data_IF_510806282858
#
_entry.id   IF_510806282858
#
_cell.length_a   1.000
_cell.length_b   1.000
_cell.length_c   1.000
_cell.angle_alpha   90.00
_cell.angle_beta   90.00
_cell.angle_gamma   90.00
#
_symmetry.space_group_name_H-M   'P 1'
#
loop_
_entity.id
_entity.type
_entity.pdbx_description
1 polymer ?
#
# COMPACT_ATOMS: atom_id res chain seq x y z
N UNK A 1 -15.58 -0.17 15.39
CA UNK A 1 -17.08 -0.70 16.34
C UNK A 1 -16.70 -1.14 17.45
N UNK A 2 -18.18 -1.30 18.27
CA UNK A 2 -17.99 -1.36 19.32
C UNK A 2 -17.69 -3.26 19.94
N UNK A 3 -18.60 -3.91 18.41
CA UNK A 3 -18.21 -5.03 17.91
C UNK A 3 -17.03 -5.66 18.23
N UNK A 4 -15.86 -4.88 17.45
CA UNK A 4 -14.28 -5.76 17.70
C UNK A 4 -13.69 -5.35 19.02
N UNK A 5 -14.58 -4.15 19.90
CA UNK A 5 -13.77 -4.12 20.92
C UNK A 5 -14.23 -5.12 21.60
N UNK A 6 -15.53 -5.67 21.46
CA UNK A 6 -15.98 -6.64 22.59
C UNK A 6 -15.41 -7.70 22.20
N UNK A 7 -15.22 -8.09 21.15
CA UNK A 7 -14.60 -9.55 20.74
C UNK A 7 -13.13 -9.84 21.34
N UNK A 8 -12.42 -8.62 21.42
CA UNK A 8 -11.23 -8.64 21.56
C UNK A 8 -11.54 -8.58 23.06
N UNK A 9 -12.17 -7.66 24.01
CA UNK A 9 -11.68 -8.23 25.57
C UNK A 9 -12.79 -9.34 25.80
N UNK A 10 -13.67 -10.05 25.07
CA UNK A 10 -13.72 -11.57 25.27
C UNK A 10 -12.81 -12.40 25.05
N UNK A 11 -12.12 -12.32 24.21
CA UNK A 11 -10.84 -13.33 23.65
C UNK A 11 -9.47 -13.02 24.58
N UNK A 12 -9.94 -11.72 25.04
CA UNK A 12 -8.59 -11.26 25.79
C UNK A 12 -9.02 -11.66 27.18
N UNK A 13 -9.88 -11.64 27.74
CA UNK A 13 -10.88 -11.87 29.25
C UNK A 13 -11.26 -13.44 29.28
N UNK A 14 -11.87 -14.23 28.07
CA UNK A 14 -11.73 -15.54 28.28
C UNK A 14 -10.61 -16.89 28.49
N UNK A 15 -9.39 -16.05 28.13
CA UNK A 15 -8.33 -16.88 28.78
C UNK A 15 -7.64 -16.13 29.99
N UNK A 16 -8.06 -15.41 30.30
CA UNK A 16 -8.43 -14.51 31.80
C UNK A 16 -9.07 -14.27 33.05
N UNK A 17 -9.80 -15.65 32.95
CA UNK A 17 -10.76 -15.60 34.18
C UNK A 17 -9.91 -15.28 35.89
N UNK A 18 -9.07 -15.09 35.76
CA UNK A 18 -8.34 -14.51 36.91
C UNK A 18 -7.56 -13.29 37.02
N UNK A 19 -8.82 -12.51 38.01
CA UNK A 19 -8.61 -11.41 38.48
C UNK A 19 -7.47 -10.77 39.37
N UNK A 20 -6.53 -10.56 38.30
CA UNK A 20 -4.99 -10.32 39.17
C UNK A 20 -3.75 -10.42 37.82
N UNK A 21 -4.38 -9.99 36.67
CA UNK A 21 -3.22 -10.50 35.76
C UNK A 21 -2.30 -8.95 35.67
N UNK A 22 -1.03 -8.87 35.54
CA UNK A 22 -0.20 -7.69 35.41
C UNK A 22 -0.54 -7.16 33.74
N UNK A 23 -0.53 -5.38 33.52
CA UNK A 23 -0.45 -4.93 32.57
C UNK A 23 0.29 -5.70 31.38
N UNK A 24 1.03 -6.43 31.51
CA UNK A 24 2.34 -7.28 30.66
C UNK A 24 0.91 -8.45 30.10
N UNK A 25 0.60 -9.25 30.95
CA UNK A 25 0.12 -10.16 30.31
C UNK A 25 -1.26 -9.78 29.56
N UNK A 26 -1.98 -8.56 29.70
CA UNK A 26 -3.18 -8.53 28.94
C UNK A 26 -2.61 -7.98 27.39
N UNK A 27 -1.30 -7.36 27.63
CA UNK A 27 -0.61 -6.90 26.51
C UNK A 27 -0.09 -8.27 25.87
N UNK A 28 0.10 -9.36 26.20
CA UNK A 28 0.51 -10.14 25.17
C UNK A 28 -0.31 -11.30 24.77
N UNK A 29 -1.85 -11.09 25.83
CA UNK A 29 -3.11 -11.46 25.17
C UNK A 29 -3.88 -10.81 23.92
N UNK A 30 -3.73 -9.63 23.61
CA UNK A 30 -3.85 -8.75 22.61
C UNK A 30 -3.05 -8.78 21.42
N UNK A 31 -1.39 -9.20 21.94
CA UNK A 31 -0.31 -9.38 20.77
C UNK A 31 -0.93 -10.76 19.71
N UNK A 32 -1.13 -11.66 21.06
CA UNK A 32 -1.94 -13.33 20.46
C UNK A 32 -3.46 -12.91 19.88
N UNK A 33 -4.01 -12.01 20.50
CA UNK A 33 -5.42 -12.21 19.66
C UNK A 33 -4.60 -11.51 17.98
N UNK A 34 -3.98 -10.68 18.21
CA UNK A 34 -3.85 -9.87 17.04
C UNK A 34 -3.08 -10.36 15.98
N UNK A 35 -2.26 -11.20 16.45
CA UNK A 35 -1.31 -12.68 15.31
C UNK A 35 -2.52 -13.23 14.84
N UNK A 36 -3.63 -13.89 15.45
CA UNK A 36 -4.25 -15.13 14.96
C UNK A 36 -5.38 -14.90 14.29
N UNK A 37 -5.17 -13.11 14.47
CA UNK A 37 -6.84 -12.90 13.26
C UNK A 37 -6.15 -11.48 12.34
N UNK A 38 -4.79 -11.49 12.33
CA UNK A 38 -4.42 -10.43 10.92
C UNK A 38 -3.86 -11.32 10.26
N UNK A 39 -3.84 -11.69 9.33
CA UNK A 39 -3.03 -11.92 7.99
C UNK A 39 -2.20 -11.00 7.73
N UNK A 40 -0.91 -11.22 7.78
CA UNK A 40 0.15 -10.55 7.91
C UNK A 40 0.94 -10.96 6.67
N UNK A 41 1.32 -10.50 5.87
CA UNK A 41 2.06 -10.84 4.81
C UNK A 41 3.13 -10.04 4.72
N UNK A 42 4.65 -10.96 4.56
CA UNK A 42 6.04 -10.10 4.76
C UNK A 42 6.11 -9.28 3.33
N UNK A 43 6.17 -7.94 3.70
CA UNK A 43 5.55 -6.96 2.54
C UNK A 43 5.52 -7.56 1.36
N UNK A 44 5.80 -7.30 -0.24
CA UNK A 44 4.89 -6.83 -1.74
C UNK A 44 5.48 -8.59 -2.08
N UNK A 45 6.15 -9.38 -1.08
CA UNK A 45 6.03 -10.95 -1.75
C UNK A 45 7.05 -11.08 -3.02
N UNK A 46 8.13 -9.99 -3.19
CA UNK A 46 8.83 -9.98 -4.31
C UNK A 46 9.35 -11.45 -4.56
N UNK A 47 9.84 -12.24 -5.61
CA UNK A 47 10.30 -13.19 -6.02
C UNK A 47 11.29 -13.40 -7.00
N UNK A 48 12.36 -13.64 -7.05
CA UNK A 48 13.91 -13.62 -7.61
C UNK A 48 13.69 -13.30 -9.29
N UNK A 49 12.46 -14.14 -9.48
CA UNK A 49 12.24 -14.88 -10.98
C UNK A 49 11.05 -14.26 -11.42
N UNK A 50 10.26 -13.19 -10.45
CA UNK A 50 8.56 -12.77 -11.11
C UNK A 50 8.68 -11.47 -11.02
N UNK A 51 8.47 -10.84 -11.84
CA UNK A 51 8.43 -9.58 -12.09
C UNK A 51 7.14 -9.10 -11.10
N UNK A 52 6.95 -8.16 -10.39
CA UNK A 52 6.06 -7.60 -9.46
C UNK A 52 5.47 -5.94 -10.15
N UNK A 53 4.23 -5.91 -10.24
CA UNK A 53 3.85 -4.58 -10.43
C UNK A 53 2.86 -4.35 -9.39
N UNK A 54 3.10 -3.12 -8.42
CA UNK A 54 2.31 -2.95 -7.42
C UNK A 54 1.92 -1.38 -7.66
N UNK A 55 0.46 -1.53 -7.33
CA UNK A 55 -0.33 -0.47 -7.53
C UNK A 55 -0.70 1.06 -6.04
N UNK A 56 -0.53 1.47 -5.71
CA UNK A 56 -0.84 1.87 -4.16
C UNK A 56 -2.18 2.99 -4.44
N UNK A 57 -3.37 2.30 -4.14
CA UNK A 57 -4.48 3.34 -4.26
C UNK A 57 -5.12 3.45 -2.65
N UNK A 58 -5.90 4.82 -3.08
CA UNK A 58 -6.50 5.21 -1.55
C UNK A 58 -6.37 6.92 -1.33
N UNK A 59 -7.48 6.85 -0.37
CA UNK A 59 -7.86 8.24 -0.07
C UNK A 59 -6.31 9.31 -0.17
N UNK A 60 -6.86 10.83 -0.74
CA UNK A 60 -5.74 12.31 -0.17
C UNK A 60 -5.31 12.09 0.63
N UNK A 61 -4.10 12.22 1.02
CA UNK A 61 -2.98 12.36 2.04
C UNK A 61 -3.17 11.17 2.87
N UNK A 62 -3.59 10.05 2.68
CA UNK A 62 -3.03 8.50 3.69
C UNK A 62 -1.11 8.74 3.93
N UNK A 63 -0.52 8.61 2.66
CA UNK A 63 0.64 8.79 2.71
C UNK A 63 1.20 7.91 1.34
N UNK A 64 0.70 7.76 0.35
CA UNK A 64 0.65 6.30 -0.84
C UNK A 64 2.17 7.22 -1.22
N UNK A 65 2.22 8.18 -2.00
CA UNK A 65 3.56 8.38 -2.31
C UNK A 65 4.75 8.17 -1.59
N UNK A 66 4.96 8.89 -0.18
CA UNK A 66 5.30 8.80 0.66
C UNK A 66 6.21 6.94 0.74
N UNK A 67 4.91 6.11 1.05
CA UNK A 67 4.59 4.73 1.46
C UNK A 67 5.35 4.07 0.14
N UNK A 68 5.29 4.85 -0.96
CA UNK A 68 5.79 3.84 -1.92
C UNK A 68 7.22 4.15 -2.29
N UNK A 69 7.52 5.28 -1.63
CA UNK A 69 9.35 6.05 -1.68
C UNK A 69 9.94 4.79 -0.47
N UNK A 70 9.47 4.61 0.44
CA UNK A 70 9.96 3.62 1.27
C UNK A 70 9.76 2.32 1.13
N UNK A 71 8.97 1.74 0.26
CA UNK A 71 8.76 0.61 -0.40
C UNK A 71 9.89 0.08 -1.66
N UNK A 72 9.86 1.41 -2.01
CA UNK A 72 11.20 1.25 -3.14
C UNK A 72 12.67 1.67 -2.12
N UNK A 73 13.13 2.03 -1.46
CA UNK A 73 14.34 2.56 -0.71
C UNK A 73 14.36 1.07 -0.21
N UNK A 74 13.27 0.55 0.44
CA UNK A 74 13.87 -0.67 1.59
C UNK A 74 13.77 -2.17 0.15
N UNK A 75 13.53 -2.03 -0.88
CA UNK A 75 13.76 -3.03 -2.15
C UNK A 75 15.09 -2.78 -2.60
N UNK A 76 15.71 -1.85 -2.99
CA UNK A 76 16.42 -1.49 -3.73
C UNK A 76 17.71 -1.64 -2.85
N UNK A 77 17.66 -1.04 -1.83
CA UNK A 77 18.85 -0.89 -0.19
C UNK A 77 18.80 -2.20 0.37
N UNK A 78 18.18 -2.50 0.66
CA UNK A 78 18.34 -3.94 1.39
C UNK A 78 18.43 -5.23 0.44
N UNK A 79 17.58 -5.11 -0.23
CA UNK A 79 17.32 -6.30 -0.99
C UNK A 79 18.16 -6.64 -2.15
N UNK A 80 19.23 -5.21 -2.71
CA UNK A 80 19.27 -5.33 -3.83
C UNK A 80 18.05 -5.58 -5.15
N UNK A 81 16.97 -5.36 -5.25
CA UNK A 81 15.74 -5.85 -6.29
C UNK A 81 16.18 -4.06 -7.38
N UNK A 82 15.64 -4.70 -8.91
CA UNK A 82 15.93 -3.44 -9.66
C UNK A 82 14.65 -2.97 -9.74
N UNK A 83 14.19 -1.63 -9.45
CA UNK A 83 13.09 -1.07 -9.65
C UNK A 83 12.99 0.18 -10.36
N UNK A 84 11.45 0.63 -10.68
CA UNK A 84 11.39 1.20 -11.64
C UNK A 84 9.89 1.92 -10.78
N UNK A 85 9.98 3.17 -10.66
CA UNK A 85 8.53 4.09 -10.62
C UNK A 85 7.95 4.73 -11.75
N UNK A 86 6.82 4.48 -11.40
CA UNK A 86 5.70 5.58 -12.52
C UNK A 86 4.70 5.97 -11.67
N UNK A 87 4.12 7.67 -11.91
CA UNK A 87 3.24 8.15 -11.05
C UNK A 87 2.24 8.69 -12.53
N UNK A 88 1.28 8.42 -11.48
CA UNK A 88 -0.31 8.81 -12.20
C UNK A 88 -1.17 9.92 -11.60
N UNK A 89 -0.60 10.16 -10.32
CA UNK A 89 -0.85 11.96 -9.61
C UNK A 89 -0.36 12.65 -10.07
N UNK A 90 -0.89 13.09 -11.39
CA UNK A 90 -0.35 14.24 -12.28
C UNK A 90 -1.19 15.52 -11.69
N UNK A 91 -2.45 15.06 -10.93
CA UNK A 91 -3.22 16.40 -10.54
C UNK A 91 -2.68 17.11 -9.50
N UNK A 92 -1.30 16.68 -8.59
CA UNK A 92 -0.61 17.56 -7.35
C UNK A 92 0.60 17.55 -8.18
N UNK A 93 1.09 18.97 -8.14
CA UNK A 93 2.53 19.09 -9.36
C UNK A 93 3.64 18.45 -8.05
N UNK A 94 3.51 19.00 -6.84
CA UNK A 94 4.30 18.99 -5.00
C UNK A 94 4.49 17.26 -5.26
N UNK A 95 3.60 16.35 -5.35
CA UNK A 95 3.57 14.70 -5.75
C UNK A 95 4.62 14.07 -6.68
N UNK A 96 4.62 14.63 -8.18
CA UNK A 96 5.35 14.56 -9.15
C UNK A 96 6.97 14.78 -8.32
N UNK A 97 6.80 15.57 -8.18
CA UNK A 97 8.26 16.85 -7.57
C UNK A 97 9.06 15.84 -6.35
N UNK A 98 8.00 15.36 -5.75
CA UNK A 98 8.79 14.55 -4.42
C UNK A 98 9.28 13.43 -5.17
N UNK A 99 8.42 12.57 -5.52
CA UNK A 99 8.82 11.26 -6.13
C UNK A 99 10.30 11.05 -7.26
N UNK A 100 9.84 12.15 -7.87
CA UNK A 100 11.44 12.83 -8.37
C UNK A 100 12.28 12.80 -7.75
N UNK A 101 12.41 13.51 -6.94
CA UNK A 101 13.26 13.61 -5.52
C UNK A 101 13.60 12.42 -5.04
N UNK A 102 12.98 11.06 -4.78
CA UNK A 102 12.92 10.37 -4.67
C UNK A 102 14.05 9.04 -5.43
N UNK A 103 13.14 9.29 -6.37
CA UNK A 103 13.69 8.61 -7.39
C UNK A 103 15.37 8.92 -7.92
N UNK A 104 15.72 10.19 -7.77
CA UNK A 104 17.03 10.53 -7.92
C UNK A 104 17.69 10.17 -6.96
N UNK A 105 17.83 9.85 -5.19
CA UNK A 105 18.30 10.19 -4.79
C UNK A 105 18.50 8.11 -4.28
N UNK A 106 17.90 7.32 -5.24
CA UNK A 106 17.66 5.95 -5.07
C UNK A 106 17.91 5.53 -6.19
N UNK A 107 18.84 6.37 -7.47
CA UNK A 107 19.36 5.91 -8.78
C UNK A 107 18.00 5.26 -9.49
N UNK A 108 16.69 5.66 -9.78
CA UNK A 108 15.84 4.75 -9.97
C UNK A 108 14.81 5.04 -11.01
N UNK A 109 14.81 4.65 -12.57
CA UNK A 109 13.81 5.14 -13.12
C UNK A 109 12.25 6.10 -12.94
N UNK A 110 12.09 6.79 -13.14
CA UNK A 110 10.53 7.28 -13.43
C UNK A 110 9.78 7.45 -14.74
N UNK A 111 8.18 7.16 -14.70
CA UNK A 111 7.74 7.77 -15.89
C UNK A 111 6.32 8.02 -15.10
N UNK A 112 6.30 9.47 -15.61
CA UNK A 112 5.10 10.19 -15.64
C UNK A 112 3.78 9.68 -16.77
N UNK A 113 2.64 9.48 -16.12
CA UNK A 113 1.83 8.82 -17.21
C UNK A 113 0.29 9.41 -16.66
N UNK A 114 -0.13 10.20 -18.05
CA UNK A 114 -1.45 10.63 -17.85
C UNK A 114 -2.52 9.69 -18.05
N UNK A 115 -2.91 8.89 -18.75
CA UNK A 115 -3.52 7.58 -19.19
C UNK A 115 -3.22 6.07 -19.19
N UNK A 116 -4.24 5.78 -19.74
CA UNK A 116 -4.16 4.44 -19.46
C UNK A 116 -3.36 4.17 -20.69
N UNK A 117 -3.32 4.43 -21.62
CA UNK A 117 -2.28 4.34 -22.74
C UNK A 117 -0.54 4.34 -22.30
N UNK A 118 -0.64 5.19 -21.79
CA UNK A 118 0.76 5.85 -20.97
C UNK A 118 1.37 5.09 -20.23
N UNK A 119 0.64 4.57 -19.11
CA UNK A 119 1.13 3.28 -18.31
C UNK A 119 1.08 2.33 -18.78
N UNK A 120 0.39 1.60 -19.80
CA UNK A 120 1.09 0.25 -20.57
C UNK A 120 2.06 0.59 -21.31
N UNK A 121 2.80 1.74 -21.83
CA UNK A 121 3.63 1.97 -21.97
C UNK A 121 4.62 1.92 -21.12
N UNK A 122 4.60 2.78 -20.55
CA UNK A 122 5.88 2.68 -19.05
C UNK A 122 5.76 1.56 -18.49
N UNK A 123 4.83 0.57 -18.30
CA UNK A 123 5.02 -1.10 -17.83
C UNK A 123 5.85 -1.98 -18.98
N UNK A 124 5.67 -1.65 -20.40
CA UNK A 124 6.32 -2.05 -21.15
C UNK A 124 7.63 -1.61 -21.14
N UNK A 125 8.03 -0.29 -21.29
CA UNK A 125 9.34 0.55 -21.26
C UNK A 125 10.20 -0.35 -19.69
N UNK A 126 9.95 -0.53 -18.81
CA UNK A 126 10.15 -1.21 -17.93
C UNK A 126 10.34 -2.53 -17.27
N UNK A 127 10.09 -3.40 -18.70
CA UNK A 127 10.04 -4.79 -18.55
C UNK A 127 10.82 -5.42 -18.07
N UNK A 128 11.91 -4.85 -18.10
CA UNK A 128 13.22 -6.03 -17.34
C UNK A 128 13.60 -5.84 -15.79
N UNK A 129 12.98 -4.59 -14.97
CA UNK A 129 12.59 -4.52 -13.87
C UNK A 129 11.65 -5.09 -13.02
N UNK A 130 12.87 -6.15 -11.78
CA UNK A 130 12.02 -6.87 -11.15
C UNK A 130 10.53 -6.40 -10.35
N UNK A 131 10.70 -4.92 -9.87
CA UNK A 131 10.11 -4.71 -9.22
C UNK A 131 8.97 -2.93 -10.36
N UNK A 132 8.24 -2.83 -10.35
CA UNK A 132 7.22 -1.53 -10.70
C UNK A 132 6.31 -1.05 -9.92
N UNK A 133 6.70 0.64 -9.31
CA UNK A 133 5.36 0.44 -8.49
C UNK A 133 4.83 1.83 -8.80
N UNK A 134 3.31 1.47 -9.03
CA UNK A 134 2.63 2.52 -9.36
C UNK A 134 1.77 3.48 -8.48
N UNK A 135 2.40 5.24 -8.16
CA UNK A 135 1.96 6.17 -7.41
C UNK A 135 0.30 6.44 -8.37
N UNK A 136 -0.92 6.18 -7.44
CA UNK A 136 -1.79 7.24 -7.80
C UNK A 136 -2.19 8.64 -7.34
N UNK A 137 -3.23 9.18 -8.31
CA UNK A 137 -4.02 10.00 -7.33
C UNK A 137 -4.62 9.79 -5.98
N UNK A 138 -5.04 10.24 -5.16
CA UNK A 138 -5.93 10.05 -4.29
C UNK A 138 -6.96 10.12 -4.50
N UNK A 139 -8.37 9.18 -4.67
CA UNK A 139 -9.30 9.30 -4.75
C UNK A 139 -10.55 8.85 -3.47
N UNK A 140 -11.72 9.54 -3.74
CA UNK A 140 -12.46 9.35 -2.30
C UNK A 140 -13.37 7.94 -3.03
N UNK A 141 -13.45 7.20 -2.33
CA UNK A 141 -14.34 5.73 -2.61
C UNK A 141 -15.73 6.68 -2.83
N UNK A 142 -16.55 7.90 -2.27
CA UNK A 142 -18.13 8.11 -2.39
C UNK A 142 -17.32 8.85 -4.30
N UNK A 143 -16.68 9.40 -4.92
CA UNK A 143 -16.89 9.81 -6.05
C UNK A 143 -16.71 8.63 -7.44
N UNK A 144 -17.43 8.33 -7.81
CA UNK A 144 -18.03 6.96 -8.72
C UNK A 144 -17.14 7.53 -10.28
N UNK A 145 -17.37 8.55 -10.59
CA UNK A 145 -16.97 8.99 -11.80
C UNK A 145 -14.70 9.11 -11.86
N UNK A 146 -14.08 8.98 -10.41
CA UNK A 146 -12.72 9.04 -10.31
C UNK A 146 -12.92 7.29 -9.76
N UNK A 147 -13.47 6.99 -9.37
CA UNK A 147 -13.22 5.83 -9.12
C UNK A 147 -13.12 4.80 -10.44
N UNK A 148 -13.91 5.14 -11.14
CA UNK A 148 -14.30 4.32 -12.61
C UNK A 148 -13.27 4.98 -13.46
N UNK A 149 -12.58 6.03 -13.72
CA UNK A 149 -11.14 6.21 -14.59
C UNK A 149 -9.81 5.51 -13.76
N UNK A 150 -9.65 5.59 -12.07
CA UNK A 150 -8.82 4.80 -11.69
C UNK A 150 -8.90 3.14 -11.64
N UNK A 151 -10.36 2.67 -11.90
CA UNK A 151 -10.39 1.52 -12.47
C UNK A 151 -9.98 1.19 -13.68
N UNK A 152 -10.37 2.24 -14.80
CA UNK A 152 -10.15 1.52 -16.38
C UNK A 152 -8.24 2.19 -16.45
N UNK A 153 -7.70 3.02 -15.39
CA UNK A 153 -6.23 2.84 -15.50
C UNK A 153 -5.12 1.83 -15.29
N UNK A 154 -6.03 1.41 -14.18
CA UNK A 154 -4.95 -0.28 -13.56
C UNK A 154 -5.95 -0.97 -14.47
N UNK A 155 -6.32 -1.37 -15.25
CA UNK A 155 -7.28 -2.33 -16.09
C UNK A 155 -6.14 -2.51 -16.97
N UNK A 156 -5.26 -2.00 -17.85
CA UNK A 156 -4.27 -1.98 -19.04
C UNK A 156 -3.95 -3.21 -18.52
N UNK A 157 -3.35 -3.57 -17.03
CA UNK A 157 -2.52 -4.82 -17.29
C UNK A 157 -3.24 -5.56 -15.76
N UNK A 158 -3.52 -6.64 -16.27
CA UNK A 158 -4.28 -8.02 -15.16
C UNK A 158 -3.12 -8.04 -13.84
N UNK A 159 -1.86 -7.76 -14.22
CA UNK A 159 -0.65 -8.67 -13.54
C UNK A 159 -0.52 -7.23 -12.36
N UNK A 160 -1.15 -6.15 -12.36
CA UNK A 160 -1.35 -5.01 -11.47
C UNK A 160 -1.94 -5.24 -10.09
N UNK A 161 -1.18 -5.21 -8.94
CA UNK A 161 -1.57 -5.47 -7.88
C UNK A 161 -1.88 -4.05 -7.12
N UNK A 162 -3.32 -4.37 -6.37
CA UNK A 162 -3.47 -2.82 -6.26
C UNK A 162 -3.13 -3.21 -4.55
N UNK A 163 -2.81 -2.27 -3.99
CA UNK A 163 -2.83 -2.26 -2.21
C UNK A 163 -3.06 -1.23 -1.71
N UNK A 164 -4.54 -1.16 -0.97
CA UNK A 164 -5.02 -0.47 -0.51
C UNK A 164 -4.11 0.37 0.59
N UNK A 165 -3.69 1.88 0.79
CA UNK A 165 -3.43 2.60 1.79
C UNK A 165 -4.45 3.59 2.86
N UNK A 166 -4.40 3.20 3.76
CA UNK A 166 -5.64 3.81 4.62
C UNK A 166 -4.96 4.04 6.12
N UNK A 167 -5.44 5.40 6.33
CA UNK A 167 -5.54 5.62 7.47
C UNK A 167 -5.41 4.75 8.98
N UNK A 168 -4.70 4.55 9.89
CA UNK A 168 -5.18 3.93 11.35
C UNK A 168 -6.42 4.54 11.61
N UNK A 169 -6.62 6.11 11.55
CA UNK A 169 -7.78 6.49 12.10
C UNK A 169 -8.50 6.33 11.35
N UNK A 170 -8.83 5.89 10.00
CA UNK A 170 -9.91 5.71 9.17
C UNK A 170 -10.88 4.74 9.93
N UNK A 171 -12.38 5.50 10.04
CA UNK A 171 -13.24 4.44 10.80
C UNK A 171 -13.74 3.29 9.86
N UNK A 172 -13.75 2.04 10.48
CA UNK A 172 -14.95 0.73 9.48
C UNK A 172 -15.27 1.03 8.69
N UNK A 173 -16.63 2.34 8.75
CA UNK A 173 -17.42 2.52 7.80
C UNK A 173 -16.92 2.93 6.77
N UNK A 174 -15.96 3.66 6.92
CA UNK A 174 -15.47 4.28 5.52
C UNK A 174 -14.31 4.00 5.04
N UNK A 175 -13.69 2.21 5.51
CA UNK A 175 -13.00 1.39 5.20
C UNK A 175 -13.57 -0.18 4.42
N UNK A 176 -15.04 0.36 4.62
CA UNK A 176 -15.78 -0.99 3.74
C UNK A 176 -16.47 -0.24 1.92
#
# INVERSE_FOLDING_TARGET
SESIIDDVIRSVTADCLLANRSSEEARRGLADYLEKNLIINEGLGIKARRRKIAALIGPTGVGKTTTLAKIAAQCVLEKGISAALITADTYRISAVEQLKTYSDILGLPIEIVYNAKELKDAIQKFRTKQLILIDTAGRSQYNRRQMQELKELLAVNPNIEKHLVISATTKEQDAK
#
